data_IF_889384319181
#
_entry.id   IF_889384319181
#
_cell.length_a   1.000
_cell.length_b   1.000
_cell.length_c   1.000
_cell.angle_alpha   90.00
_cell.angle_beta   90.00
_cell.angle_gamma   90.00
#
_symmetry.space_group_name_H-M   'P 1'
#
loop_
_entity.id
_entity.type
_entity.pdbx_description
1 polymer ?
#
# COMPACT_ATOMS: atom_id res chain seq x y z
N UNK A 1 -13.74 4.32 29.64
CA UNK A 1 -12.41 3.70 28.77
C UNK A 1 -12.99 3.84 27.27
N UNK A 2 -12.48 5.09 26.86
CA UNK A 2 -12.08 5.49 25.24
C UNK A 2 -12.91 4.54 23.89
N UNK A 3 -13.76 5.51 23.32
CA UNK A 3 -13.93 4.85 22.26
C UNK A 3 -13.01 4.60 21.39
N UNK A 4 -12.70 2.99 20.88
CA UNK A 4 -11.85 2.58 20.20
C UNK A 4 -12.17 3.24 18.87
N UNK A 5 -11.26 4.75 18.20
CA UNK A 5 -11.31 5.10 17.35
C UNK A 5 -10.68 4.30 16.01
N UNK A 6 -11.59 2.71 15.83
CA UNK A 6 -11.58 2.27 14.09
C UNK A 6 -11.90 2.84 13.15
N UNK A 7 -11.16 4.25 13.05
CA UNK A 7 -11.53 5.28 11.75
C UNK A 7 -10.52 4.23 10.98
N UNK A 8 -11.27 4.27 9.50
CA UNK A 8 -11.06 3.18 8.64
C UNK A 8 -10.41 4.89 7.86
N UNK A 9 -9.13 4.80 7.85
CA UNK A 9 -8.20 5.74 7.05
C UNK A 9 -7.73 5.03 5.39
N UNK A 10 -7.21 6.35 4.65
CA UNK A 10 -7.38 5.52 3.74
C UNK A 10 -6.13 6.52 2.96
N UNK A 11 -4.93 5.39 2.70
CA UNK A 11 -3.57 5.74 1.97
C UNK A 11 -3.66 5.75 0.35
N UNK A 12 -3.67 6.70 -0.27
CA UNK A 12 -2.93 7.08 -1.37
C UNK A 12 -1.91 7.58 -1.87
N UNK A 13 -1.31 6.70 -2.66
CA UNK A 13 0.57 6.59 -2.82
C UNK A 13 0.64 6.52 -4.38
N UNK A 14 1.55 6.92 -4.50
CA UNK A 14 2.17 7.14 -6.46
C UNK A 14 3.11 6.90 -5.61
N UNK A 15 4.22 5.64 -6.27
CA UNK A 15 5.98 4.95 -6.53
C UNK A 15 6.14 4.73 -7.62
N UNK A 16 7.20 6.26 -7.62
CA UNK A 16 7.92 6.32 -9.10
C UNK A 16 9.76 5.77 -8.87
N UNK A 17 9.96 5.27 -9.60
CA UNK A 17 11.64 4.62 -9.90
C UNK A 17 11.17 3.22 -10.24
N UNK A 18 12.01 2.40 -10.25
CA UNK A 18 12.07 1.04 -10.65
C UNK A 18 11.23 0.32 -10.07
N UNK A 19 9.86 0.28 -10.33
CA UNK A 19 8.59 -0.46 -10.16
C UNK A 19 8.01 -1.17 -11.28
N UNK A 20 8.61 -0.93 -12.31
CA UNK A 20 7.75 -2.18 -13.59
C UNK A 20 9.16 -3.23 -13.41
N UNK A 21 8.45 -4.68 -14.20
CA UNK A 21 9.06 -5.86 -14.27
C UNK A 21 9.87 -6.28 -13.22
N UNK A 22 9.69 -5.77 -12.45
CA UNK A 22 10.06 -6.29 -10.58
C UNK A 22 9.64 -6.87 -9.89
N UNK A 23 7.89 -7.42 -10.23
CA UNK A 23 7.03 -7.45 -9.45
C UNK A 23 5.94 -6.76 -8.25
N UNK A 24 6.83 -5.65 -8.39
CA UNK A 24 6.13 -4.90 -7.71
C UNK A 24 4.68 -4.94 -7.11
N UNK A 25 4.22 -4.78 -8.14
CA UNK A 25 2.17 -4.57 -7.40
C UNK A 25 1.88 -6.35 -6.97
N UNK A 26 2.66 -7.38 -7.27
CA UNK A 26 2.35 -8.49 -6.52
C UNK A 26 2.77 -8.46 -5.14
N UNK A 27 3.95 -7.89 -4.94
CA UNK A 27 4.71 -7.68 -3.54
C UNK A 27 3.66 -6.69 -2.86
N UNK A 28 3.34 -5.62 -3.56
CA UNK A 28 2.27 -4.14 -2.29
C UNK A 28 1.01 -5.54 -2.51
N UNK A 29 0.39 -5.65 -2.91
CA UNK A 29 -1.21 -6.83 -3.06
C UNK A 29 -0.67 -8.33 -1.86
N UNK A 30 0.18 -9.00 -1.78
CA UNK A 30 0.58 -9.73 -0.51
C UNK A 30 1.06 -9.11 0.86
N UNK A 31 1.37 -7.83 0.68
CA UNK A 31 1.73 -7.12 1.92
C UNK A 31 0.28 -6.21 2.80
N UNK A 32 -0.08 -5.40 1.63
CA UNK A 32 -1.29 -5.43 1.98
C UNK A 32 -3.05 -6.21 2.28
N UNK A 33 -2.49 -7.61 1.58
CA UNK A 33 -3.61 -8.73 2.01
C UNK A 33 -2.79 -9.11 3.73
N UNK A 34 -1.71 -9.50 3.98
CA UNK A 34 -0.98 -9.74 5.25
C UNK A 34 -1.43 -8.51 6.46
N UNK A 35 -1.25 -7.25 6.12
CA UNK A 35 -1.75 -6.50 7.24
C UNK A 35 -3.35 -6.29 7.32
N UNK A 36 -4.31 -7.24 6.36
CA UNK A 36 -5.65 -6.78 6.66
C UNK A 36 -6.14 -5.92 6.18
N UNK A 37 -5.57 -4.84 5.13
CA UNK A 37 -6.13 -3.80 4.39
C UNK A 37 -7.00 -4.31 3.33
N UNK A 38 -7.60 -2.94 2.99
CA UNK A 38 -8.68 -3.34 1.38
C UNK A 38 -8.15 -2.45 0.26
N UNK A 39 -8.48 -2.56 -1.02
CA UNK A 39 -7.69 -1.58 -1.80
C UNK A 39 -7.59 -2.52 -3.40
N UNK A 40 -6.38 -1.25 -3.64
CA UNK A 40 -6.08 -2.01 -5.04
C UNK A 40 -4.88 -1.21 -5.40
N UNK A 41 -3.72 -1.95 -6.11
CA UNK A 41 -2.64 -1.75 -6.28
C UNK A 41 -2.38 -1.59 -8.48
N UNK A 42 -2.18 -0.62 -9.56
CA UNK A 42 -2.19 -0.47 -10.26
C UNK A 42 -0.60 0.34 -10.67
N UNK A 43 -0.15 -0.37 -12.29
CA UNK A 43 0.78 0.37 -13.09
C UNK A 43 -0.51 1.90 -13.45
N UNK A 44 0.31 2.62 -13.79
CA UNK A 44 0.15 3.52 -14.70
C UNK A 44 1.07 4.07 -15.91
N UNK A 45 0.07 4.84 -16.68
CA UNK A 45 1.00 4.79 -17.87
C UNK A 45 2.22 5.58 -18.01
N UNK A 46 2.52 6.80 -16.80
CA UNK A 46 3.82 7.18 -16.55
C UNK A 46 5.19 5.94 -16.27
N UNK A 47 4.58 4.97 -15.94
CA UNK A 47 5.24 4.14 -15.74
C UNK A 47 5.51 3.90 -13.99
N UNK A 48 4.96 4.90 -13.72
CA UNK A 48 4.62 5.08 -11.98
C UNK A 48 4.06 4.01 -11.61
N UNK A 49 3.51 3.21 -10.09
CA UNK A 49 2.64 2.44 -9.64
C UNK A 49 1.66 3.44 -8.57
N UNK A 50 0.22 3.61 -8.71
CA UNK A 50 -0.54 3.83 -7.73
C UNK A 50 -1.01 2.90 -7.06
N UNK A 51 -1.31 3.00 -5.26
CA UNK A 51 -1.95 2.30 -4.67
C UNK A 51 -2.87 2.81 -3.50
N UNK A 52 -4.17 2.57 -3.74
CA UNK A 52 -4.81 2.70 -2.90
C UNK A 52 -5.38 2.09 -1.69
N UNK A 53 -5.28 2.08 -0.13
CA UNK A 53 -5.50 1.11 0.60
C UNK A 53 -6.05 1.94 2.15
N UNK A 54 -7.34 1.28 2.49
CA UNK A 54 -8.14 1.40 3.52
C UNK A 54 -7.97 0.17 4.90
N UNK A 55 -8.19 0.66 5.69
CA UNK A 55 -7.66 0.18 7.35
C UNK A 55 -7.32 0.98 8.20
N UNK A 56 -7.16 0.45 9.12
CA UNK A 56 -6.49 1.16 10.78
C UNK A 56 -5.19 1.54 10.35
N UNK A 57 -4.74 3.02 10.73
CA UNK A 57 -3.67 3.66 10.82
C UNK A 57 -2.34 2.99 10.78
N UNK A 58 -2.15 2.34 11.85
CA UNK A 58 -1.47 1.36 12.07
C UNK A 58 -0.62 0.60 11.20
N UNK A 59 -1.99 -0.27 10.46
CA UNK A 59 -1.28 -1.30 9.40
C UNK A 59 -1.26 0.00 7.86
N UNK A 60 -1.69 1.13 7.79
CA UNK A 60 -1.15 1.86 6.61
C UNK A 60 0.20 2.14 6.90
N UNK A 61 0.57 2.63 7.80
CA UNK A 61 2.04 3.21 8.18
C UNK A 61 2.74 1.79 8.19
N UNK A 62 2.33 0.96 8.27
CA UNK A 62 3.45 -0.78 8.00
C UNK A 62 3.34 -0.85 6.50
N UNK A 63 2.12 -0.55 5.66
CA UNK A 63 2.39 -0.71 4.35
C UNK A 63 3.02 0.58 3.52
N UNK A 64 3.09 1.38 4.06
CA UNK A 64 3.47 2.59 3.78
C UNK A 64 5.49 2.01 3.43
N UNK A 65 5.80 1.52 4.63
CA UNK A 65 7.47 1.44 5.01
C UNK A 65 7.22 0.48 3.91
N UNK A 66 7.23 -0.91 3.63
CA UNK A 66 6.62 -1.59 2.73
C UNK A 66 7.01 -0.55 1.18
N UNK A 67 6.22 -0.13 0.86
CA UNK A 67 6.25 0.64 -0.17
C UNK A 67 7.78 1.84 -0.83
N UNK A 68 8.10 2.27 0.40
CA UNK A 68 9.28 2.98 0.12
C UNK A 68 10.58 1.73 0.51
N UNK A 69 10.19 0.43 0.46
CA UNK A 69 11.28 -0.45 0.72
C UNK A 69 11.50 -0.99 -0.88
N UNK A 70 9.94 -1.36 -1.67
CA UNK A 70 10.13 -2.46 -2.58
C UNK A 70 10.61 -3.67 -2.59
N UNK A 71 10.00 -4.38 -3.37
CA UNK A 71 10.64 -5.77 -3.43
C UNK A 71 12.10 -5.97 -3.43
N UNK A 72 12.86 -7.18 -2.82
CA UNK A 72 14.21 -7.10 -2.69
C UNK A 72 14.57 -8.42 -4.29
#
# INVERSE_FOLDING_TARGET
MNANNDTLEELHAYVHGRVQGVGFRYFVAQKAQSLGLRGYVRNEYDGSVEVLAQGPRPALEHLLTYLRRGPS
#
